data_IF_861486388999
#
_entry.id   IF_861486388999
#
_cell.length_a   1.000
_cell.length_b   1.000
_cell.length_c   1.000
_cell.angle_alpha   90.00
_cell.angle_beta   90.00
_cell.angle_gamma   90.00
#
_symmetry.space_group_name_H-M   'P 1'
#
loop_
_entity.id
_entity.type
_entity.pdbx_description
1 polymer ?
#
# COMPACT_ATOMS: atom_id res chain seq x y z
N UNK A 1 -13.32 -25.27 -19.41
CA UNK A 1 -13.08 -24.10 -19.22
C UNK A 1 -13.44 -23.51 -17.64
N UNK A 2 -12.32 -23.55 -16.75
CA UNK A 2 -12.48 -23.03 -15.16
C UNK A 2 -13.10 -21.20 -15.34
N UNK A 3 -13.72 -20.83 -15.21
CA UNK A 3 -14.37 -19.45 -15.20
C UNK A 3 -13.57 -18.58 -14.01
N UNK A 4 -14.47 -16.99 -13.73
CA UNK A 4 -13.85 -16.30 -12.45
C UNK A 4 -14.30 -16.94 -11.12
N UNK A 5 -13.08 -17.19 -10.46
CA UNK A 5 -13.57 -17.65 -8.91
C UNK A 5 -13.37 -16.51 -7.84
N UNK A 6 -13.09 -15.61 -8.36
CA UNK A 6 -12.69 -13.79 -7.11
C UNK A 6 -11.53 -14.61 -6.56
N UNK A 7 -11.54 -14.39 -5.44
CA UNK A 7 -10.69 -14.35 -4.13
C UNK A 7 -10.68 -16.39 -3.78
N UNK A 8 -11.15 -17.16 -4.23
CA UNK A 8 -11.37 -18.59 -3.95
C UNK A 8 -10.02 -19.46 -4.29
N UNK A 9 -9.84 -20.42 -3.80
CA UNK A 9 -8.24 -21.63 -4.35
C UNK A 9 -8.89 -22.51 -4.33
N UNK A 10 -8.40 -23.24 -5.16
CA UNK A 10 -8.69 -25.14 -5.14
C UNK A 10 -8.34 -26.32 -4.32
N UNK A 11 -7.63 -25.24 -3.36
CA UNK A 11 -6.74 -26.16 -2.30
C UNK A 11 -6.82 -25.85 -0.79
N UNK A 12 -7.10 -24.55 -0.55
CA UNK A 12 -6.98 -23.81 0.38
C UNK A 12 -9.03 -23.37 0.97
N UNK A 13 -9.65 -24.07 1.73
CA UNK A 13 -10.90 -23.87 2.32
C UNK A 13 -10.73 -23.75 3.85
N UNK A 14 -11.53 -21.95 4.26
CA UNK A 14 -11.90 -21.14 3.33
C UNK A 14 -10.57 -20.41 2.57
N UNK A 15 -10.38 -19.81 1.38
CA UNK A 15 -9.63 -18.99 1.06
C UNK A 15 -10.61 -17.56 0.59
N UNK A 16 -10.31 -16.79 1.01
CA UNK A 16 -11.49 -15.62 0.90
C UNK A 16 -10.88 -14.33 1.22
N UNK A 17 -12.10 -13.44 1.16
CA UNK A 17 -11.94 -11.67 1.85
C UNK A 17 -13.41 -11.59 2.49
N UNK A 18 -13.13 -10.91 3.44
CA UNK A 18 -14.33 -10.76 4.77
C UNK A 18 -14.77 -9.62 5.03
N UNK A 19 -15.66 -9.33 5.08
CA UNK A 19 -15.97 -7.76 5.94
C UNK A 19 -16.04 -7.67 7.32
N UNK A 20 -15.21 -6.63 8.20
CA UNK A 20 -15.29 -5.98 9.09
C UNK A 20 -15.31 -5.22 9.39
N UNK A 21 -15.60 -4.63 10.86
CA UNK A 21 -16.45 -3.47 11.16
C UNK A 21 -15.75 -2.45 10.93
N UNK A 22 -16.53 -1.29 10.19
CA UNK A 22 -16.05 -0.28 10.10
C UNK A 22 -16.44 0.12 8.54
N UNK A 23 -15.94 0.89 7.69
CA UNK A 23 -15.80 1.10 5.93
C UNK A 23 -15.11 0.24 4.93
N UNK A 24 -15.34 -0.29 4.44
CA UNK A 24 -14.31 -0.99 3.83
C UNK A 24 -13.20 -1.59 3.96
N UNK A 25 -12.96 -2.35 5.52
CA UNK A 25 -12.38 -2.48 6.36
C UNK A 25 -12.69 -4.38 6.20
N UNK A 26 -11.70 -5.17 6.09
CA UNK A 26 -11.74 -6.60 5.37
C UNK A 26 -10.71 -7.28 6.18
N UNK A 27 -10.51 -8.49 6.10
CA UNK A 27 -9.74 -9.23 6.17
C UNK A 27 -9.51 -10.57 5.26
N UNK A 28 -8.13 -10.92 4.42
CA UNK A 28 -8.68 -12.08 3.80
C UNK A 28 -7.50 -13.32 4.99
N UNK A 29 -8.36 -14.01 4.91
CA UNK A 29 -8.06 -15.31 5.46
C UNK A 29 -7.82 -16.74 4.74
N UNK A 30 -7.14 -17.43 4.85
CA UNK A 30 -6.61 -19.01 4.24
C UNK A 30 -6.18 -19.91 5.38
N UNK A 31 -7.14 -21.11 4.97
CA UNK A 31 -6.63 -22.15 5.67
C UNK A 31 -6.76 -23.65 5.10
N UNK A 32 -5.42 -23.67 5.44
CA UNK A 32 -4.58 -25.11 5.01
C UNK A 32 -5.06 -26.26 4.93
N UNK A 33 -5.60 -26.38 6.23
CA UNK A 33 -5.94 -27.55 7.24
C UNK A 33 -7.16 -27.71 8.25
N UNK A 34 -7.49 -28.55 8.28
CA UNK A 34 -8.97 -29.08 9.31
C UNK A 34 -8.12 -28.21 10.84
N UNK A 35 -6.79 -28.64 11.45
CA UNK A 35 -6.36 -27.87 12.26
C UNK A 35 -6.56 -26.54 12.37
N UNK A 36 -5.95 -25.69 11.20
CA UNK A 36 -6.10 -24.25 11.15
C UNK A 36 -7.86 -23.92 11.08
N UNK A 37 -8.33 -24.24 10.64
CA UNK A 37 -10.00 -24.46 10.63
C UNK A 37 -10.70 -24.70 12.24
N UNK A 38 -10.18 -25.59 12.64
CA UNK A 38 -10.03 -25.60 14.17
C UNK A 38 -9.81 -24.45 15.06
N UNK A 39 -8.48 -24.14 14.97
CA UNK A 39 -8.12 -23.00 15.70
C UNK A 39 -9.10 -21.63 15.17
N UNK A 40 -9.28 -21.05 14.17
CA UNK A 40 -10.37 -20.34 13.45
C UNK A 40 -11.56 -20.17 13.60
N UNK A 41 -12.11 -21.20 14.26
CA UNK A 41 -13.28 -21.77 15.05
C UNK A 41 -13.49 -21.25 16.32
N UNK A 42 -12.19 -21.21 17.14
CA UNK A 42 -11.91 -21.05 18.34
C UNK A 42 -12.05 -19.25 18.77
N UNK A 43 -10.62 -18.79 17.79
CA UNK A 43 -10.23 -17.68 17.97
C UNK A 43 -11.56 -16.79 17.67
N UNK A 44 -12.53 -17.18 16.66
CA UNK A 44 -14.73 -16.68 16.45
C UNK A 44 -14.85 -16.91 17.52
N UNK A 45 -14.43 -17.58 18.09
CA UNK A 45 -16.09 -17.75 19.56
C UNK A 45 -17.11 -18.91 18.55
N UNK A 46 -16.26 -19.32 17.85
CA UNK A 46 -17.72 -20.49 17.14
C UNK A 46 -17.21 -22.08 16.85
N UNK A 47 -16.79 -22.93 18.16
CA UNK A 47 -16.13 -24.30 17.80
C UNK A 47 -17.34 -25.36 17.94
N UNK A 48 -18.41 -24.69 17.84
CA UNK A 48 -19.03 -25.39 17.18
C UNK A 48 -19.38 -25.47 15.53
N UNK A 49 -18.92 -24.83 14.59
CA UNK A 49 -18.62 -25.28 13.58
C UNK A 49 -17.76 -26.38 13.43
N UNK A 50 -16.90 -26.75 14.29
CA UNK A 50 -15.72 -28.09 13.93
C UNK A 50 -16.61 -29.04 13.48
N UNK A 51 -17.91 -29.44 14.73
CA UNK A 51 -18.89 -30.87 14.31
C UNK A 51 -20.30 -30.45 13.43
N UNK A 52 -19.98 -29.34 12.55
CA UNK A 52 -20.96 -29.09 11.57
C UNK A 52 -20.45 -30.07 10.22
N UNK A 53 -20.99 -31.22 9.36
CA UNK A 53 -20.66 -32.02 9.11
C UNK A 53 -20.15 -30.99 7.44
N UNK A 54 -20.92 -29.86 7.17
CA UNK A 54 -20.62 -29.43 5.97
C UNK A 54 -18.96 -28.55 6.06
N UNK A 55 -18.61 -28.57 7.03
CA UNK A 55 -17.42 -27.78 7.31
C UNK A 55 -16.39 -29.01 8.07
N UNK A 56 -16.49 -29.69 8.34
CA UNK A 56 -15.42 -31.00 9.08
C UNK A 56 -14.57 -31.57 8.23
N UNK A 57 -14.13 -30.94 7.13
CA UNK A 57 -12.99 -31.13 6.23
C UNK A 57 -13.22 -30.47 4.79
N UNK A 58 -11.62 -30.51 4.74
CA UNK A 58 -11.18 -29.06 3.68
C UNK A 58 -12.35 -29.28 2.43
N UNK A 59 -12.13 -30.89 2.10
CA UNK A 59 -13.52 -31.45 0.93
C UNK A 59 -14.72 -31.25 1.45
N UNK A 60 -14.98 -30.66 2.28
CA UNK A 60 -16.64 -30.35 2.69
C UNK A 60 -16.77 -28.75 2.65
N UNK A 61 -15.49 -28.25 3.07
CA UNK A 61 -15.40 -26.92 3.25
C UNK A 61 -15.32 -26.22 2.06
N UNK A 62 -14.62 -26.88 0.95
CA UNK A 62 -14.71 -26.78 -0.62
C UNK A 62 -16.34 -26.70 -1.37
N UNK A 63 -16.49 -28.15 -1.05
CA UNK A 63 -18.00 -27.75 -1.36
C UNK A 63 -18.73 -27.68 -1.20
N UNK A 64 -18.98 -26.75 0.42
CA UNK A 64 -19.83 -25.82 0.74
C UNK A 64 -19.68 -24.31 0.96
N UNK A 65 -18.47 -23.74 -0.09
CA UNK A 65 -17.71 -22.78 0.08
C UNK A 65 -18.77 -21.16 0.48
N UNK A 66 -19.70 -21.60 -0.37
CA UNK A 66 -20.45 -20.01 -0.46
C UNK A 66 -21.53 -20.24 1.15
N UNK A 67 -21.99 -21.13 1.80
CA UNK A 67 -22.38 -21.06 3.14
C UNK A 67 -21.52 -20.93 4.22
N UNK A 68 -19.87 -21.16 3.95
CA UNK A 68 -18.62 -21.12 4.53
C UNK A 68 -18.36 -19.29 4.34
N UNK A 69 -18.54 -19.20 3.40
CA UNK A 69 -17.90 -17.39 3.12
C UNK A 69 -19.17 -16.51 3.35
N UNK A 70 -20.88 -16.99 3.50
CA UNK A 70 -21.47 -16.67 4.53
C UNK A 70 -21.43 -16.41 5.94
N UNK A 71 -20.57 -17.70 6.59
CA UNK A 71 -20.63 -17.64 8.03
C UNK A 71 -19.43 -16.75 8.68
N UNK A 72 -18.79 -16.84 7.85
CA UNK A 72 -17.20 -16.02 7.72
C UNK A 72 -17.67 -14.12 8.26
N UNK A 73 -17.98 -14.29 6.71
CA UNK A 73 -18.49 -12.65 6.82
C UNK A 73 -19.26 -12.45 8.12
N UNK A 74 -20.49 -12.89 8.16
CA UNK A 74 -21.21 -12.50 9.57
C UNK A 74 -20.32 -12.65 11.01
N UNK A 75 -19.21 -13.61 11.22
CA UNK A 75 -18.76 -13.52 12.46
C UNK A 75 -17.32 -13.01 12.28
N UNK A 76 -16.98 -12.08 10.69
CA UNK A 76 -15.96 -10.73 10.90
C UNK A 76 -16.10 -9.82 10.91
N UNK A 77 -17.46 -9.82 10.53
CA UNK A 77 -17.80 -8.14 11.01
C UNK A 77 -18.25 -7.15 11.67
N UNK A 78 -18.31 -8.04 13.28
CA UNK A 78 -18.11 -7.22 14.18
C UNK A 78 -16.49 -6.71 15.01
N UNK A 79 -15.73 -7.66 13.53
CA UNK A 79 -14.16 -7.64 14.52
C UNK A 79 -13.83 -6.42 14.11
N UNK A 80 -12.54 -5.33 14.21
CA UNK A 80 -11.29 -4.88 13.70
C UNK A 80 -10.69 -5.54 12.91
N UNK A 81 -10.41 -5.37 11.78
CA UNK A 81 -9.37 -6.49 11.11
C UNK A 81 -8.08 -6.60 11.73
N UNK A 82 -7.52 -5.34 12.10
CA UNK A 82 -5.98 -5.45 12.13
C UNK A 82 -6.14 -6.81 13.83
N UNK A 83 -6.80 -6.23 14.52
CA UNK A 83 -6.97 -6.92 16.00
C UNK A 83 -7.62 -8.11 15.24
N UNK A 84 -8.54 -8.72 14.69
CA UNK A 84 -8.21 -10.37 13.97
C UNK A 84 -7.42 -10.84 13.27
N UNK A 85 -6.40 -9.83 12.20
CA UNK A 85 -5.12 -10.25 11.98
C UNK A 85 -4.46 -10.79 12.50
N UNK A 86 -3.85 -9.77 13.93
CA UNK A 86 -3.16 -10.31 15.22
C UNK A 86 -3.70 -11.50 15.69
N UNK A 87 -4.83 -11.42 15.64
CA UNK A 87 -5.41 -13.01 17.37
C UNK A 87 -5.54 -14.23 15.84
N UNK A 88 -5.62 -14.19 14.73
CA UNK A 88 -5.22 -15.52 13.57
C UNK A 88 -3.84 -15.46 13.44
N UNK A 89 -2.91 -14.74 13.44
CA UNK A 89 -1.42 -15.07 13.44
C UNK A 89 -0.99 -15.21 14.55
N UNK A 90 -1.25 -14.66 15.93
CA UNK A 90 -0.73 -15.06 17.00
C UNK A 90 -1.14 -16.86 16.87
N UNK A 91 -1.53 -17.36 16.30
CA UNK A 91 -2.08 -18.85 16.62
C UNK A 91 -1.47 -19.50 15.03
N UNK A 92 -0.81 -18.56 14.44
CA UNK A 92 -0.33 -19.41 12.97
C UNK A 92 -1.33 -19.28 11.92
N UNK A 93 -2.04 -19.07 11.68
CA UNK A 93 -3.20 -19.09 10.82
C UNK A 93 -2.78 -17.92 9.85
N UNK A 94 -2.44 -18.45 8.62
CA UNK A 94 -2.52 -17.32 7.36
C UNK A 94 -3.88 -15.96 7.17
N UNK A 95 -3.43 -14.89 7.87
CA UNK A 95 -4.75 -14.31 7.73
C UNK A 95 -3.89 -12.45 7.60
N UNK A 96 -4.46 -11.61 6.89
CA UNK A 96 -4.10 -10.41 6.77
C UNK A 96 -5.27 -9.21 6.48
N UNK A 97 -5.07 -8.25 7.55
CA UNK A 97 -5.88 -7.43 6.91
C UNK A 97 -6.01 -6.46 5.45
N UNK A 98 -6.80 -6.07 4.80
CA UNK A 98 -6.87 -5.53 3.35
C UNK A 98 -6.61 -4.03 3.86
N UNK A 99 -5.58 -3.27 3.38
CA UNK A 99 -4.83 -2.31 3.99
C UNK A 99 -4.63 -1.60 2.46
N UNK A 100 -5.13 -0.15 2.79
CA UNK A 100 -5.09 0.99 1.97
C UNK A 100 -3.88 1.72 1.55
N UNK A 101 -4.16 2.63 0.60
CA UNK A 101 -2.49 3.44 0.52
C UNK A 101 -1.97 4.03 1.99
N UNK A 102 -2.87 4.17 2.86
CA UNK A 102 -2.53 5.32 3.99
C UNK A 102 -2.18 4.39 5.04
N UNK A 103 -3.04 3.05 5.13
CA UNK A 103 -2.98 1.80 5.89
C UNK A 103 -1.44 1.44 6.14
N UNK A 104 -0.93 1.04 4.72
CA UNK A 104 0.16 1.18 3.85
C UNK A 104 1.57 1.94 4.65
N UNK A 105 1.30 3.10 4.56
CA UNK A 105 2.13 4.13 5.09
C UNK A 105 2.74 4.53 6.12
N UNK A 106 1.49 3.92 7.62
CA UNK A 106 1.62 4.06 8.81
C UNK A 106 1.94 2.77 9.42
N UNK A 107 1.95 1.32 8.22
CA UNK A 107 2.42 -0.38 9.24
C UNK A 107 3.37 0.13 9.64
N UNK A 108 3.09 -0.78 10.94
CA UNK A 108 4.28 -0.98 11.94
C UNK A 108 5.55 -1.94 11.52
N UNK A 109 4.88 -2.79 10.10
CA UNK A 109 6.15 -3.95 10.27
C UNK A 109 6.88 -3.12 8.95
N UNK A 110 6.48 -2.27 8.04
CA UNK A 110 6.85 -1.66 7.03
C UNK A 110 7.88 -0.50 7.54
N UNK A 111 7.06 0.16 8.24
CA UNK A 111 7.67 1.21 9.02
C UNK A 111 9.36 1.06 10.25
N UNK A 112 8.99 -0.51 10.69
CA UNK A 112 10.06 -1.11 11.88
C UNK A 112 11.23 -1.81 10.86
N UNK A 113 10.96 -1.84 9.37
CA UNK A 113 11.72 -2.77 8.90
C UNK A 113 12.68 -0.77 8.06
N UNK A 114 12.36 -0.37 8.36
CA UNK A 114 12.80 0.99 7.32
C UNK A 114 12.23 1.17 6.23
N UNK A 115 11.53 0.75 5.19
CA UNK A 115 10.80 0.35 4.19
C UNK A 115 10.84 2.26 3.66
N UNK A 116 9.82 2.84 4.65
CA UNK A 116 10.44 4.61 3.84
C UNK A 116 10.97 5.33 4.21
N UNK A 117 11.42 6.27 4.00
CA UNK A 117 12.62 7.20 3.63
C UNK A 117 12.42 8.55 3.23
N UNK A 118 12.53 9.19 4.44
CA UNK A 118 12.20 10.20 3.80
C UNK A 118 13.12 11.49 3.05
N UNK A 119 12.67 12.18 1.72
CA UNK A 119 13.55 12.72 0.92
C UNK A 119 13.17 14.11 1.00
N UNK A 120 14.31 15.14 0.98
CA UNK A 120 13.92 16.18 1.00
C UNK A 120 14.34 16.84 -0.74
N UNK A 121 13.46 17.75 -0.85
CA UNK A 121 13.58 18.23 -2.34
C UNK A 121 14.16 19.62 -2.56
N UNK A 122 14.53 20.00 -3.71
CA UNK A 122 14.86 21.34 -3.87
C UNK A 122 14.43 22.63 -3.53
N UNK A 123 14.10 23.59 -2.51
CA UNK A 123 13.57 24.39 -2.09
C UNK A 123 12.77 25.42 -3.35
N UNK A 124 13.47 25.30 -4.30
CA UNK A 124 12.67 25.90 -5.99
C UNK A 124 11.46 24.94 -6.14
N UNK A 125 11.20 23.75 -5.84
CA UNK A 125 10.15 22.81 -5.90
C UNK A 125 9.07 22.70 -5.54
N UNK A 126 9.05 23.66 -3.91
CA UNK A 126 8.17 23.70 -3.27
C UNK A 126 7.17 22.40 -3.08
N UNK A 127 8.13 21.51 -2.67
CA UNK A 127 7.71 20.32 -2.43
C UNK A 127 8.28 20.36 -0.85
N UNK A 128 7.90 19.57 -0.34
CA UNK A 128 8.05 19.45 1.22
C UNK A 128 8.81 18.22 1.64
N UNK A 129 9.45 18.10 2.85
CA UNK A 129 9.94 16.53 2.83
C UNK A 129 8.83 15.58 2.61
N UNK A 130 9.08 14.10 1.96
CA UNK A 130 8.31 13.62 1.73
C UNK A 130 8.54 12.02 1.66
N UNK A 131 7.97 11.04 3.02
CA UNK A 131 8.13 9.53 2.84
C UNK A 131 7.87 9.01 1.98
N UNK A 132 9.05 7.70 0.93
CA UNK A 132 9.40 7.41 0.11
C UNK A 132 9.52 5.89 0.43
N UNK A 133 8.68 4.85 -0.69
CA UNK A 133 8.93 3.54 -0.87
C UNK A 133 10.09 3.21 -1.07
N UNK A 134 10.91 2.91 -0.13
CA UNK A 134 12.71 2.13 -0.02
C UNK A 134 12.14 1.03 -1.15
N UNK A 135 13.66 0.21 -1.23
CA UNK A 135 13.77 -1.14 -1.31
C UNK A 135 13.39 -2.37 -0.68
N UNK A 136 12.38 -3.19 -1.07
CA UNK A 136 11.73 -4.17 -0.48
C UNK A 136 12.70 -5.33 -0.31
N UNK A 137 13.89 -5.64 -0.97
CA UNK A 137 15.31 -6.31 -0.12
C UNK A 137 16.16 -5.18 0.61
N UNK A 138 16.18 -5.40 1.62
CA UNK A 138 17.40 -5.29 2.73
C UNK A 138 18.59 -6.16 2.43
N UNK A 139 20.06 -5.37 2.11
CA UNK A 139 21.31 -6.48 2.28
C UNK A 139 22.11 -5.80 3.21
N UNK A 140 23.03 -6.85 3.86
CA UNK A 140 24.07 -6.49 5.09
C UNK A 140 25.08 -5.39 4.53
N UNK A 141 26.01 -5.99 3.56
CA UNK A 141 26.88 -5.40 2.98
C UNK A 141 27.32 -4.34 2.78
N UNK A 142 25.99 -4.13 1.94
CA UNK A 142 25.76 -3.04 0.83
C UNK A 142 24.34 -2.44 0.89
N UNK A 143 24.02 -1.68 1.79
CA UNK A 143 22.32 -1.21 2.16
C UNK A 143 22.41 -0.10 1.35
N UNK A 144 20.96 -0.26 0.46
CA UNK A 144 20.34 0.84 -0.12
C UNK A 144 19.76 1.59 0.15
N UNK A 145 20.15 2.82 0.11
CA UNK A 145 19.48 4.17 0.36
C UNK A 145 19.04 5.08 -0.16
N UNK A 146 18.21 5.88 -0.18
CA UNK A 146 17.75 6.71 -1.14
C UNK A 146 18.70 7.94 -1.35
N UNK A 147 19.29 8.18 -2.00
CA UNK A 147 21.25 9.42 -2.07
C UNK A 147 20.64 11.01 -2.11
N UNK A 148 19.54 11.07 -3.02
CA UNK A 148 18.71 12.19 -3.53
C UNK A 148 17.61 12.09 -3.98
N UNK A 149 16.42 13.60 -4.24
CA UNK A 149 15.88 13.72 -4.73
C UNK A 149 15.85 13.40 -6.08
N UNK A 150 14.53 12.98 -6.70
CA UNK A 150 14.53 12.74 -8.17
C UNK A 150 15.16 14.96 -8.80
N UNK A 151 16.20 14.24 -9.65
CA UNK A 151 16.03 15.97 -10.52
C UNK A 151 15.12 16.54 -11.00
N UNK A 152 15.41 17.95 -10.64
CA UNK A 152 14.43 18.97 -11.65
C UNK A 152 14.85 19.06 -12.64
N UNK A 153 13.74 19.78 -13.50
CA UNK A 153 14.17 20.06 -14.93
C UNK A 153 15.63 20.91 -15.29
N UNK A 154 16.18 20.06 -16.27
CA UNK A 154 17.66 20.38 -16.53
C UNK A 154 18.61 20.17 -15.22
N UNK A 155 18.57 20.20 -14.53
CA UNK A 155 19.37 20.01 -12.92
C UNK A 155 20.81 19.63 -13.76
N UNK A 156 20.88 18.44 -14.25
CA UNK A 156 22.56 17.85 -14.83
C UNK A 156 22.91 18.45 -16.41
N UNK A 157 21.62 19.48 -16.91
CA UNK A 157 22.00 20.03 -18.40
C UNK A 157 23.98 20.39 -18.11
N UNK A 158 24.58 21.18 -17.10
CA UNK A 158 25.90 21.91 -17.04
C UNK A 158 26.85 20.30 -16.87
N UNK A 159 26.53 19.48 -16.13
CA UNK A 159 27.15 18.53 -16.10
C UNK A 159 27.35 17.33 -17.00
N UNK A 160 26.23 17.34 -17.99
CA UNK A 160 25.92 16.47 -19.12
C UNK A 160 26.44 17.21 -20.45
N UNK A 161 26.03 18.15 -20.17
CA UNK A 161 26.24 19.15 -21.86
C UNK A 161 27.77 19.90 -21.41
N UNK A 162 28.81 20.21 -20.50
CA UNK A 162 29.67 20.66 -20.60
C UNK A 162 30.60 19.74 -19.65
N UNK A 163 30.52 19.15 -19.02
CA UNK A 163 31.62 18.28 -18.13
C UNK A 163 31.66 17.33 -18.62
N UNK A 164 30.85 16.15 -18.96
CA UNK A 164 30.71 15.00 -19.72
C UNK A 164 31.18 15.47 -21.41
N UNK A 165 30.62 15.94 -21.95
CA UNK A 165 30.64 15.97 -23.23
C UNK A 165 31.44 17.00 -24.09
N UNK A 166 31.60 18.01 -22.74
CA UNK A 166 32.84 18.72 -23.31
C UNK A 166 32.42 20.48 -24.50
N UNK A 167 31.17 20.58 -24.55
CA UNK A 167 30.45 21.71 -24.99
C UNK A 167 30.76 22.79 -24.30
N UNK A 168 31.33 24.14 -24.96
CA UNK A 168 31.71 25.57 -24.51
C UNK A 168 30.38 25.87 -24.17
N UNK A 169 30.61 27.00 -22.93
CA UNK A 169 29.22 27.97 -22.51
C UNK A 169 28.80 28.59 -23.26
N UNK A 170 29.21 28.72 -24.64
CA UNK A 170 28.63 29.51 -25.43
C UNK A 170 27.59 29.03 -26.63
N UNK A 171 27.86 27.08 -26.45
CA UNK A 171 26.87 26.46 -27.10
C UNK A 171 25.97 26.14 -26.67
N UNK A 172 26.32 25.98 -25.09
CA UNK A 172 25.02 25.15 -24.14
C UNK A 172 24.40 26.92 -23.88
N UNK A 173 24.96 27.87 -24.22
CA UNK A 173 23.80 29.31 -23.85
C UNK A 173 22.95 29.76 -25.03
N UNK A 174 23.44 28.75 -26.51
CA UNK A 174 22.68 28.96 -27.28
C UNK A 174 21.65 27.90 -27.98
N UNK A 175 21.65 26.93 -27.16
CA UNK A 175 20.80 25.80 -27.30
C UNK A 175 19.43 26.46 -25.87
N UNK A 176 19.88 27.30 -25.28
CA UNK A 176 19.58 27.45 -23.68
C UNK A 176 18.47 28.58 -24.99
N UNK A 177 18.98 29.40 -25.18
CA UNK A 177 18.22 30.71 -25.71
C UNK A 177 17.42 30.47 -26.97
N UNK A 178 17.58 28.74 -27.84
CA UNK A 178 16.65 28.59 -28.24
C UNK A 178 15.90 27.74 -28.09
N UNK A 179 15.72 27.41 -27.22
CA UNK A 179 14.74 26.99 -26.28
C UNK A 179 15.10 25.44 -26.66
N UNK A 180 16.21 24.62 -27.17
CA UNK A 180 16.10 23.26 -27.31
C UNK A 180 16.40 22.77 -25.55
N UNK A 181 17.25 22.97 -24.49
CA UNK A 181 17.44 23.16 -23.34
C UNK A 181 17.04 24.16 -22.47
N UNK A 182 16.69 23.77 -21.06
CA UNK A 182 16.21 24.59 -20.34
C UNK A 182 15.74 24.59 -18.52
N UNK A 183 15.82 24.96 -17.59
CA UNK A 183 15.68 24.80 -15.98
C UNK A 183 13.92 24.52 -15.94
N UNK A 184 13.16 25.50 -16.60
CA UNK A 184 11.79 25.27 -16.79
C UNK A 184 10.53 25.13 -18.15
N UNK A 185 9.61 24.40 -17.98
CA UNK A 185 9.34 24.49 -19.17
C UNK A 185 8.71 25.80 -20.35
N UNK A 186 9.06 25.81 -21.24
CA UNK A 186 8.54 26.87 -22.23
C UNK A 186 7.54 27.72 -21.74
N UNK A 187 6.64 27.08 -21.62
CA UNK A 187 5.32 27.04 -21.73
C UNK A 187 4.18 26.32 -21.11
N UNK A 188 4.15 26.77 -19.52
CA UNK A 188 3.95 25.91 -18.38
C UNK A 188 2.09 26.06 -18.22
N UNK A 189 1.42 24.88 -18.81
CA UNK A 189 -0.50 24.94 -18.73
C UNK A 189 -0.46 25.26 -16.82
N UNK A 190 -1.00 26.17 -16.80
CA UNK A 190 -1.27 26.20 -15.46
C UNK A 190 -2.10 25.03 -15.07
N UNK A 191 -1.97 24.23 -14.30
CA UNK A 191 -2.89 23.12 -13.47
C UNK A 191 -3.51 23.64 -12.37
N UNK A 192 -4.66 24.10 -12.00
CA UNK A 192 -5.46 24.15 -10.82
C UNK A 192 -5.70 22.25 -10.26
N UNK A 193 -5.10 21.91 -9.29
CA UNK A 193 -5.53 20.43 -8.97
C UNK A 193 -7.28 20.75 -8.42
N UNK A 194 -8.01 20.02 -8.73
CA UNK A 194 -9.25 19.78 -7.87
C UNK A 194 -9.33 19.78 -6.10
N UNK A 195 -10.36 20.30 -6.12
CA UNK A 195 -10.77 20.31 -4.44
C UNK A 195 -10.81 18.51 -4.26
N UNK A 196 -10.63 18.40 -3.01
CA UNK A 196 -11.18 16.88 -2.77
C UNK A 196 -12.54 17.19 -2.59
N UNK A 197 -13.34 18.25 -2.21
CA UNK A 197 -15.14 18.06 -2.11
C UNK A 197 -15.28 17.63 -3.73
N UNK A 198 -14.96 18.19 -4.82
CA UNK A 198 -14.94 17.73 -6.51
C UNK A 198 -14.43 16.52 -6.64
N UNK A 199 -13.20 16.01 -6.05
CA UNK A 199 -12.81 14.69 -5.96
C UNK A 199 -14.34 13.45 -5.57
N UNK A 200 -14.89 14.50 -4.19
CA UNK A 200 -15.52 12.89 -3.92
C UNK A 200 -17.06 12.96 -4.31
N UNK A 201 -17.25 13.76 -4.76
CA UNK A 201 -18.87 14.04 -5.85
C UNK A 201 -18.63 13.46 -6.84
N UNK A 202 -17.30 13.30 -7.51
CA UNK A 202 -16.82 12.74 -8.64
C UNK A 202 -16.56 11.10 -8.80
N UNK A 203 -16.77 10.60 -7.50
CA UNK A 203 -16.21 9.31 -7.13
C UNK A 203 -14.74 9.03 -6.89
N UNK A 204 -13.96 10.08 -7.46
CA UNK A 204 -12.38 9.58 -7.44
C UNK A 204 -12.02 9.30 -6.83
N UNK A 205 -11.99 9.45 -5.03
CA UNK A 205 -11.49 9.28 -4.03
C UNK A 205 -12.72 8.89 -3.06
N UNK A 206 -12.89 8.14 -2.22
CA UNK A 206 -14.11 7.50 -1.53
C UNK A 206 -13.70 8.19 -0.35
N UNK A 207 -12.32 9.05 0.42
CA UNK A 207 -12.55 9.66 1.59
C UNK A 207 -11.35 10.47 1.54
N UNK A 208 -11.72 11.74 2.65
CA UNK A 208 -10.24 13.07 2.77
C UNK A 208 -10.21 12.97 4.49
N UNK A 209 -9.27 13.26 4.77
CA UNK A 209 -8.98 13.66 5.71
C UNK A 209 -7.86 14.82 5.91
N UNK A 210 -8.63 15.61 6.61
CA UNK A 210 -7.60 17.07 6.67
C UNK A 210 -6.45 17.29 7.36
N UNK A 211 -6.19 16.12 8.37
CA UNK A 211 -5.07 16.12 9.22
C UNK A 211 -3.61 15.08 8.64
N UNK A 212 -3.87 14.52 7.38
CA UNK A 212 -3.14 13.40 6.94
C UNK A 212 -1.84 14.02 7.13
N UNK A 213 -1.60 15.37 6.39
CA UNK A 213 -0.29 15.67 6.31
C UNK A 213 0.44 16.09 7.57
N UNK A 214 -0.49 16.50 8.62
CA UNK A 214 0.65 16.26 9.81
C UNK A 214 0.43 15.07 10.73
N UNK A 215 -0.20 13.98 10.65
CA UNK A 215 0.06 12.61 10.78
C UNK A 215 1.56 12.16 10.37
N UNK A 216 1.41 12.68 8.76
CA UNK A 216 2.78 12.30 7.75
C UNK A 216 3.54 12.68 8.91
N UNK A 217 3.97 14.15 9.09
CA UNK A 217 4.99 15.02 9.28
C UNK A 217 5.26 14.21 11.04
N UNK A 218 4.41 13.73 11.86
CA UNK A 218 5.25 13.37 13.19
C UNK A 218 5.00 12.12 13.07
N UNK A 219 4.49 11.22 11.74
CA UNK A 219 5.24 9.90 12.43
C UNK A 219 6.28 9.84 11.42
N UNK A 220 7.21 10.62 10.36
CA UNK A 220 8.43 10.65 9.79
C UNK A 220 9.17 11.55 10.71
N UNK A 221 9.09 12.42 11.35
CA UNK A 221 9.90 13.39 11.96
C UNK A 221 10.32 14.35 11.40
N UNK A 222 9.55 15.21 10.28
CA UNK A 222 9.24 16.08 9.10
C UNK A 222 9.03 17.42 9.97
N UNK A 223 10.07 18.00 10.02
CA UNK A 223 9.95 19.96 10.83
C UNK A 223 9.37 20.53 9.95
N UNK A 224 8.87 21.47 10.59
CA UNK A 224 8.42 22.83 9.19
C UNK A 224 9.46 23.38 8.81
#
# INVERSE_FOLDING_TARGET
>A
VQGRAGNRDDICAPQGTYPCAGEDNWISISIRSDEEWATTCETLNRSEWRGDGRFASGAARADNHDALDELLAQATSSWDARRLEAALQARGIPAGAVLDGKDLLFDDHLNNRGFFEVVEHPAGTNIPPLPYASRPWKFDKTPGSIRRSAPTLGEHNSEVLQDILGLSESETEAMEQAGIIGTAPVRPRATVPPSNELLLEQGRIVRSESDFEEKVRERFGISQ
#
